data_IF_224413133692
#
_entry.id   IF_224413133692
#
_cell.length_a   1.000
_cell.length_b   1.000
_cell.length_c   1.000
_cell.angle_alpha   90.00
_cell.angle_beta   90.00
_cell.angle_gamma   90.00
#
_symmetry.space_group_name_H-M   'P 1'
#
loop_
_entity.id
_entity.type
_entity.pdbx_description
1 polymer ?
#
# COMPACT_ATOMS: atom_id res chain seq x y z
N UNK A 1 2.04 -8.97 9.74
CA UNK A 1 1.54 -8.18 8.69
C UNK A 1 2.86 -7.20 8.45
N UNK A 2 3.75 -7.25 7.61
CA UNK A 2 4.17 -6.56 6.68
C UNK A 2 3.84 -5.27 5.91
N UNK A 3 4.64 -4.87 4.80
CA UNK A 3 4.32 -3.57 4.14
C UNK A 3 5.32 -3.86 3.02
N UNK A 4 4.71 -3.50 1.59
CA UNK A 4 5.19 -2.92 0.99
C UNK A 4 6.31 -2.06 0.58
N UNK A 5 6.76 -1.63 1.54
CA UNK A 5 8.20 -0.63 1.70
C UNK A 5 9.13 -1.74 2.15
N UNK A 6 9.36 -2.76 2.44
CA UNK A 6 10.01 -3.33 2.13
C UNK A 6 10.67 -4.19 0.93
N UNK A 7 10.24 -3.89 -0.13
CA UNK A 7 10.47 -4.20 -2.16
C UNK A 7 11.68 -3.10 -2.20
N UNK A 8 12.30 -3.54 -2.98
CA UNK A 8 13.61 -2.51 -3.61
C UNK A 8 12.76 -1.36 -4.18
N UNK A 9 13.47 0.33 -4.19
CA UNK A 9 13.12 0.91 -4.86
C UNK A 9 12.98 0.99 -6.30
N UNK A 10 14.07 0.22 -7.07
CA UNK A 10 13.73 0.34 -8.54
C UNK A 10 13.10 -1.02 -8.57
N UNK A 11 12.43 -1.91 -8.23
CA UNK A 11 11.69 -2.86 -8.44
C UNK A 11 11.09 -3.21 -9.58
N UNK A 12 11.01 -4.03 -10.06
CA UNK A 12 10.44 -4.28 -11.58
C UNK A 12 9.01 -4.08 -10.99
N UNK A 13 8.19 -3.70 -12.23
CA UNK A 13 6.13 -3.30 -12.32
C UNK A 13 5.73 -4.64 -12.36
N UNK A 14 4.40 -5.19 -12.87
CA UNK A 14 3.90 -4.79 -10.84
C UNK A 14 5.50 -6.02 -10.20
N UNK A 15 5.31 -5.35 -8.93
CA UNK A 15 6.33 -6.15 -7.16
C UNK A 15 5.87 -7.68 -6.81
N UNK A 16 6.47 -8.71 -7.79
CA UNK A 16 6.72 -10.14 -7.16
C UNK A 16 6.98 -10.13 -5.66
N UNK A 17 6.99 -11.12 -5.09
CA UNK A 17 7.13 -11.67 -3.99
C UNK A 17 8.40 -12.11 -4.41
N UNK A 18 9.04 -12.64 -5.04
CA UNK A 18 10.91 -12.62 -5.48
C UNK A 18 11.72 -11.49 -5.07
N UNK A 19 10.96 -10.27 -5.79
CA UNK A 19 11.77 -9.41 -5.42
C UNK A 19 12.71 -8.95 -3.93
N UNK A 20 11.97 -9.46 -3.09
CA UNK A 20 12.47 -9.11 -1.81
C UNK A 20 13.94 -9.21 -2.21
N UNK A 21 14.93 -7.92 -1.44
CA UNK A 21 16.06 -8.33 -0.94
C UNK A 21 16.86 -8.38 -2.58
N UNK A 22 16.29 -8.12 -3.76
CA UNK A 22 16.80 -8.15 -4.59
C UNK A 22 17.73 -6.84 -5.18
N UNK A 23 17.55 -5.99 -4.69
CA UNK A 23 18.43 -4.47 -4.53
C UNK A 23 18.12 -3.73 -3.37
N UNK A 24 17.98 -2.60 -3.85
CA UNK A 24 18.64 -0.85 -2.60
C UNK A 24 17.05 -1.05 -2.20
N UNK A 25 17.24 -0.49 -0.61
CA UNK A 25 15.82 -0.42 -0.24
C UNK A 25 15.32 1.20 -0.56
N UNK A 26 14.30 1.25 -0.31
CA UNK A 26 13.61 3.21 -0.32
C UNK A 26 14.72 3.74 1.26
N UNK A 27 15.44 4.78 0.88
CA UNK A 27 16.55 5.02 2.27
C UNK A 27 15.50 5.76 3.06
N UNK A 28 14.69 6.74 2.68
CA UNK A 28 13.89 7.11 3.56
C UNK A 28 13.25 6.53 4.49
N UNK A 29 12.53 5.53 4.47
CA UNK A 29 12.16 4.40 5.11
C UNK A 29 12.74 2.82 5.58
N UNK A 30 13.82 2.90 4.77
CA UNK A 30 14.65 1.74 4.97
C UNK A 30 15.02 1.35 6.91
N UNK A 31 15.35 1.95 7.50
CA UNK A 31 14.94 1.31 8.90
C UNK A 31 13.80 0.59 9.14
N UNK A 32 12.13 1.53 8.67
CA UNK A 32 11.27 0.71 8.61
C UNK A 32 11.09 -0.73 8.19
N UNK A 33 11.52 -0.91 6.80
CA UNK A 33 11.62 -2.00 5.76
C UNK A 33 12.06 -3.11 6.49
N UNK A 34 13.60 -2.59 6.59
CA UNK A 34 14.59 -3.60 7.43
C UNK A 34 13.15 -4.16 9.27
N UNK A 35 13.09 -3.57 9.59
CA UNK A 35 12.26 -3.97 11.00
C UNK A 35 11.09 -5.07 10.39
N UNK A 36 10.47 -4.80 8.90
CA UNK A 36 9.40 -5.42 8.60
C UNK A 36 10.05 -6.73 8.16
N UNK A 37 11.13 -6.67 7.36
CA UNK A 37 11.98 -7.51 6.42
C UNK A 37 12.32 -8.67 7.55
N UNK A 38 13.05 -8.30 8.86
CA UNK A 38 13.29 -9.14 10.00
C UNK A 38 12.14 -10.04 10.10
N UNK A 39 10.34 -9.69 10.57
CA UNK A 39 9.84 -10.20 10.94
C UNK A 39 9.25 -11.50 10.12
N UNK A 40 9.43 -10.86 8.82
CA UNK A 40 9.20 -11.96 7.55
C UNK A 40 10.17 -13.00 7.68
N UNK A 41 11.22 -12.59 7.85
CA UNK A 41 12.39 -13.86 8.29
C UNK A 41 12.37 -14.58 9.50
N UNK A 42 11.97 -13.79 10.64
CA UNK A 42 11.54 -14.57 11.81
C UNK A 42 10.23 -16.01 11.97
N UNK A 43 9.19 -15.26 10.84
CA UNK A 43 7.97 -15.88 10.96
C UNK A 43 8.87 -17.33 10.15
N UNK A 44 9.46 -17.24 8.65
CA UNK A 44 10.03 -18.26 8.07
C UNK A 44 10.88 -19.07 9.23
N UNK A 45 11.80 -18.33 9.66
CA UNK A 45 12.53 -19.55 10.56
C UNK A 45 11.80 -20.41 11.67
N UNK A 46 10.86 -20.08 12.33
CA UNK A 46 10.19 -20.15 12.97
C UNK A 46 9.24 -21.51 12.37
N UNK A 47 8.89 -21.17 11.10
CA UNK A 47 8.44 -22.25 10.44
C UNK A 47 9.57 -23.24 10.17
N UNK A 48 10.87 -23.28 9.86
CA UNK A 48 11.95 -24.15 9.36
C UNK A 48 11.93 -24.55 10.46
N UNK A 49 11.86 -24.42 11.91
CA UNK A 49 12.80 -24.88 12.93
C UNK A 49 11.65 -25.27 14.31
N UNK A 50 10.51 -24.70 14.14
CA UNK A 50 9.41 -25.95 15.20
C UNK A 50 8.49 -26.52 14.26
N UNK A 51 8.59 -25.70 12.96
CA UNK A 51 7.17 -26.30 12.16
C UNK A 51 5.53 -25.52 12.52
N UNK A 52 6.09 -24.30 13.25
CA UNK A 52 4.84 -23.11 13.40
C UNK A 52 4.38 -22.65 11.85
N UNK A 53 2.82 -22.75 11.91
CA UNK A 53 2.14 -22.30 11.04
C UNK A 53 2.16 -21.04 11.30
N UNK A 54 3.14 -20.04 10.76
CA UNK A 54 2.77 -18.74 10.71
C UNK A 54 3.27 -18.03 8.99
N UNK A 55 2.01 -17.64 8.27
CA UNK A 55 2.43 -16.57 7.64
C UNK A 55 2.70 -15.04 7.31
N UNK A 56 3.52 -14.84 6.15
CA UNK A 56 3.74 -13.50 6.22
C UNK A 56 2.52 -12.46 5.41
N UNK A 57 2.34 -11.70 5.23
CA UNK A 57 1.17 -10.87 4.17
C UNK A 57 1.70 -9.54 4.03
N UNK A 58 2.06 -8.89 2.68
CA UNK A 58 1.98 -7.79 2.54
C UNK A 58 1.20 -6.68 1.67
N UNK A 59 0.60 -6.10 2.59
CA UNK A 59 -0.41 -5.10 1.96
C UNK A 59 0.17 -4.02 1.82
N UNK A 60 -0.15 -3.26 0.32
CA UNK A 60 0.24 -2.17 -0.24
C UNK A 60 -0.34 -0.71 0.55
N UNK A 61 -0.47 0.21 0.16
CA UNK A 61 -1.25 1.42 0.73
C UNK A 61 -2.99 1.10 1.00
N UNK A 62 -3.26 1.48 2.46
CA UNK A 62 -4.27 1.55 3.14
C UNK A 62 -5.14 2.16 3.50
N UNK A 63 -5.86 2.33 3.16
CA UNK A 63 -7.09 3.48 3.39
C UNK A 63 -8.02 3.03 3.72
N UNK A 64 -9.03 3.93 5.16
CA UNK A 64 -10.18 3.47 5.70
C UNK A 64 -10.66 4.27 7.07
N UNK A 65 -11.67 3.36 7.40
CA UNK A 65 -12.27 4.19 8.81
C UNK A 65 -11.11 4.10 9.87
N UNK A 66 -10.90 5.08 10.80
CA UNK A 66 -10.31 5.31 11.77
C UNK A 66 -8.34 5.78 11.30
N UNK A 67 -8.52 5.90 9.92
CA UNK A 67 -6.93 6.37 9.72
C UNK A 67 -6.47 7.89 10.17
N UNK A 68 -5.23 8.34 9.93
CA UNK A 68 -4.79 9.35 10.26
C UNK A 68 -4.84 10.38 9.28
N UNK A 69 -5.58 11.28 9.90
CA UNK A 69 -5.61 12.92 8.94
C UNK A 69 -5.01 13.95 8.90
N UNK A 70 -3.52 13.52 9.90
CA UNK A 70 -2.90 14.80 10.37
C UNK A 70 -2.30 15.09 8.98
N UNK A 71 -2.22 16.98 8.80
CA UNK A 71 -1.75 16.88 7.46
C UNK A 71 0.02 17.22 7.46
N UNK A 72 0.75 16.72 8.68
CA UNK A 72 1.48 16.37 8.42
C UNK A 72 2.60 14.89 8.19
N UNK A 73 1.66 14.30 8.61
CA UNK A 73 2.20 12.61 9.21
C UNK A 73 1.23 11.62 8.72
N UNK A 74 0.21 12.38 7.63
CA UNK A 74 -0.70 11.55 6.83
C UNK A 74 -0.30 10.88 5.71
N UNK A 75 -0.67 9.52 5.48
CA UNK A 75 -0.99 9.02 3.88
C UNK A 75 -1.23 10.27 3.22
N UNK A 76 -0.59 10.45 1.42
CA UNK A 76 -1.91 11.31 0.27
C UNK A 76 -2.81 11.10 0.62
N UNK A 77 -3.25 10.17 0.74
CA UNK A 77 -4.93 10.09 0.53
C UNK A 77 -6.22 10.50 1.56
N UNK A 78 -5.79 9.98 3.14
CA UNK A 78 -6.14 10.72 3.74
C UNK A 78 -6.17 12.47 4.22
N UNK A 79 -4.62 12.68 3.53
CA UNK A 79 -4.66 14.26 4.01
C UNK A 79 -5.30 14.99 2.53
N UNK A 80 -5.12 14.48 1.17
CA UNK A 80 -6.49 15.00 0.31
C UNK A 80 -7.47 15.22 1.09
N UNK A 81 -8.30 14.18 1.87
CA UNK A 81 -9.62 14.08 1.81
C UNK A 81 -9.42 15.03 2.96
N UNK A 82 -8.79 15.57 3.96
CA UNK A 82 -8.82 16.70 4.55
C UNK A 82 -8.67 18.29 4.61
N UNK A 83 -7.59 18.12 3.60
CA UNK A 83 -7.48 19.28 2.90
C UNK A 83 -8.61 19.68 2.07
N UNK A 84 -9.46 19.19 0.70
CA UNK A 84 -10.32 19.02 0.44
C UNK A 84 -11.66 19.30 1.52
N UNK A 85 -12.01 18.73 2.52
CA UNK A 85 -12.92 19.03 3.52
C UNK A 85 -12.71 20.04 3.86
N UNK A 86 -11.82 20.71 4.44
CA UNK A 86 -11.61 21.76 5.33
C UNK A 86 -11.70 23.30 3.76
N UNK A 87 -11.26 23.07 2.55
CA UNK A 87 -10.91 24.48 2.13
C UNK A 87 -12.92 24.54 1.87
N UNK A 88 -13.68 23.12 1.09
CA UNK A 88 -15.07 23.29 0.96
C UNK A 88 -15.99 24.08 2.64
N UNK A 89 -15.63 24.01 3.55
CA UNK A 89 -15.65 24.30 4.39
C UNK A 89 -15.69 25.55 4.82
N UNK A 90 -14.40 26.50 4.53
CA UNK A 90 -13.46 27.58 4.53
C UNK A 90 -14.01 28.56 3.44
N UNK A 91 -14.23 27.33 2.53
CA UNK A 91 -15.50 28.52 1.41
C UNK A 91 -13.85 28.73 0.34
N UNK A 92 -12.93 27.93 0.66
CA UNK A 92 -11.24 28.27 -0.33
C UNK A 92 -11.19 28.31 -1.71
N UNK A 93 -10.86 29.03 -2.50
CA UNK A 93 -10.91 29.18 -3.81
C UNK A 93 -9.79 28.06 -4.26
N UNK A 94 -8.97 27.73 -3.43
CA UNK A 94 -7.83 26.64 -4.03
C UNK A 94 -7.40 25.74 -2.89
N UNK A 95 -6.93 24.46 -3.91
CA UNK A 95 -6.40 23.15 -2.85
C UNK A 95 -5.14 22.92 -3.38
N UNK A 96 -4.22 23.05 -2.72
CA UNK A 96 -2.46 22.55 -3.24
C UNK A 96 -2.29 21.68 -3.30
N UNK A 97 -2.18 20.34 -3.40
CA UNK A 97 -1.34 19.16 -3.81
C UNK A 97 0.60 18.97 -3.89
N UNK A 98 1.07 17.51 -2.94
CA UNK A 98 2.38 17.97 -3.74
C UNK A 98 3.05 17.35 -4.50
N UNK A 99 3.86 17.81 -5.27
CA UNK A 99 4.43 17.00 -6.18
C UNK A 99 3.71 17.42 -7.58
N UNK A 100 3.59 16.51 -8.30
CA UNK A 100 3.54 16.53 -10.30
C UNK A 100 2.14 15.73 -9.92
N UNK A 101 1.22 15.27 -9.39
CA UNK A 101 0.39 14.02 -9.68
C UNK A 101 0.93 12.93 -10.31
N UNK A 102 1.56 13.32 -11.08
CA UNK A 102 1.84 11.47 -11.94
C UNK A 102 1.85 10.20 -11.24
N UNK A 103 2.69 10.30 -10.04
CA UNK A 103 3.32 8.93 -9.84
C UNK A 103 1.95 8.01 -9.25
N UNK A 104 2.12 6.58 -9.53
CA UNK A 104 1.14 5.73 -9.87
C UNK A 104 0.80 5.05 -8.74
N UNK A 105 -0.10 5.07 -8.13
CA UNK A 105 -0.19 4.41 -6.47
C UNK A 105 -1.50 3.03 -6.44
N UNK A 106 -1.49 2.07 -5.66
CA UNK A 106 -2.25 1.08 -5.63
C UNK A 106 -3.12 1.33 -4.46
N UNK A 107 -3.99 1.31 -3.70
CA UNK A 107 -4.81 1.53 -2.51
C UNK A 107 -5.95 0.23 -2.45
N UNK A 108 -5.73 -0.07 -1.21
CA UNK A 108 -6.78 -1.07 -0.67
C UNK A 108 -7.16 -0.63 0.54
N UNK A 109 -8.65 -1.06 0.53
CA UNK A 109 -9.65 -0.62 1.62
C UNK A 109 -8.99 -1.45 2.79
N UNK A 110 -9.13 -1.27 4.17
CA UNK A 110 -8.45 -1.78 5.20
C UNK A 110 -9.45 -3.02 5.52
N UNK A 111 -10.90 -3.10 5.45
CA UNK A 111 -11.52 -3.94 5.51
C UNK A 111 -11.59 -4.78 4.43
N UNK A 112 -10.96 -4.59 3.15
CA UNK A 112 -10.49 -5.75 2.41
C UNK A 112 -9.49 -6.22 2.85
N UNK A 113 -8.56 -5.90 3.40
CA UNK A 113 -7.36 -6.48 3.81
C UNK A 113 -7.53 -7.64 5.27
N UNK A 114 -8.42 -6.92 5.51
CA UNK A 114 -8.97 -7.76 7.30
C UNK A 114 -9.92 -9.55 6.50
N UNK A 115 -10.52 -9.28 5.58
CA UNK A 115 -11.09 -10.14 5.16
C UNK A 115 -10.17 -10.87 4.29
N UNK A 116 -9.15 -10.31 3.57
CA UNK A 116 -8.43 -11.71 3.13
C UNK A 116 -7.32 -11.99 4.32
N UNK A 117 -6.86 -11.56 5.21
CA UNK A 117 -6.29 -11.81 6.75
C UNK A 117 -7.30 -13.44 6.70
N UNK A 118 -8.53 -13.25 7.39
CA UNK A 118 -9.33 -14.10 7.72
C UNK A 118 -9.46 -15.18 6.49
N UNK A 119 -9.34 -14.63 5.50
CA UNK A 119 -9.64 -15.82 4.69
C UNK A 119 -8.16 -16.35 4.35
N UNK A 120 -7.16 -16.09 4.23
CA UNK A 120 -5.76 -16.73 4.27
C UNK A 120 -5.80 -17.82 5.29
N UNK A 121 -5.89 -17.24 6.83
CA UNK A 121 -6.08 -18.07 7.98
C UNK A 121 -6.70 -19.57 8.12
N UNK A 122 -7.89 -19.80 6.99
CA UNK A 122 -9.09 -20.56 6.66
C UNK A 122 -8.02 -21.32 5.55
N UNK A 123 -7.55 -21.19 4.55
CA UNK A 123 -7.57 -21.84 3.52
C UNK A 123 -5.51 -22.25 3.07
N UNK A 124 -5.08 -21.22 3.97
CA UNK A 124 -3.28 -21.17 3.02
C UNK A 124 -2.43 -21.45 4.31
N UNK A 125 -1.82 -22.41 4.11
CA UNK A 125 -0.74 -23.18 5.41
C UNK A 125 0.55 -22.71 4.81
N UNK A 126 1.55 -22.53 6.10
CA UNK A 126 2.76 -22.02 5.51
C UNK A 126 3.83 -22.77 5.13
N UNK A 127 3.28 -24.00 4.91
CA UNK A 127 3.88 -25.31 4.00
C UNK A 127 3.92 -25.03 2.41
N UNK A 128 2.36 -24.17 2.17
CA UNK A 128 2.00 -23.78 0.81
C UNK A 128 3.27 -22.54 0.52
N UNK A 129 3.31 -21.83 1.54
CA UNK A 129 4.33 -20.38 1.39
C UNK A 129 5.67 -20.86 0.99
N UNK A 130 6.23 -21.87 2.04
CA UNK A 130 7.51 -21.79 2.15
C UNK A 130 7.93 -22.71 1.54
N UNK A 131 7.55 -23.92 0.69
CA UNK A 131 7.93 -24.69 0.06
C UNK A 131 7.42 -24.08 -1.59
N UNK A 132 6.36 -23.41 -1.55
CA UNK A 132 6.75 -22.85 -2.93
C UNK A 132 7.80 -21.65 -3.37
N UNK A 133 9.01 -21.29 -2.98
CA UNK A 133 9.79 -20.78 -2.24
C UNK A 133 9.78 -19.45 -2.01
N UNK A 134 8.61 -19.00 -1.63
CA UNK A 134 7.98 -17.62 -1.28
C UNK A 134 8.08 -17.50 0.36
N UNK A 135 8.82 -16.03 0.81
CA UNK A 135 8.79 -15.75 1.85
C UNK A 135 7.07 -15.22 2.67
N UNK A 136 6.69 -14.57 1.73
CA UNK A 136 5.18 -13.71 2.38
C UNK A 136 4.03 -13.91 0.88
N UNK A 137 3.33 -13.38 1.14
CA UNK A 137 2.36 -12.90 0.13
C UNK A 137 1.81 -11.84 0.01
N UNK A 138 1.73 -11.06 -1.48
CA UNK A 138 1.09 -9.77 -1.47
C UNK A 138 -0.30 -9.89 -1.25
N UNK A 139 -0.73 -8.73 -0.92
CA UNK A 139 -2.00 -8.35 -0.58
C UNK A 139 -2.78 -6.89 -1.26
N UNK A 140 -3.13 -6.81 -2.03
CA UNK A 140 -3.37 -5.35 -2.86
C UNK A 140 -4.78 -5.91 -3.92
N UNK A 141 -5.04 -4.33 -4.29
CA UNK A 141 -6.03 -4.11 -5.03
C UNK A 141 -5.89 -5.24 -6.62
N UNK A 142 -4.72 -5.19 -7.32
CA UNK A 142 -3.89 -5.35 -8.16
C UNK A 142 -4.47 -3.61 -9.17
N UNK A 143 -4.99 -2.76 -8.58
CA UNK A 143 -5.53 -1.27 -9.56
C UNK A 143 -4.38 -0.54 -8.93
N UNK A 144 -4.42 -0.15 -10.05
CA UNK A 144 -3.30 1.81 -9.71
C UNK A 144 -4.14 3.15 -10.20
N UNK A 145 -3.56 4.00 -9.79
CA UNK A 145 -4.41 5.29 -9.67
C UNK A 145 -3.37 6.52 -9.68
N UNK A 146 -3.52 7.46 -10.74
CA UNK A 146 -2.25 8.56 -10.54
C UNK A 146 -2.87 9.13 -9.10
N UNK A 147 -1.82 10.10 -8.72
CA UNK A 147 -2.00 11.08 -7.31
C UNK A 147 -3.17 11.94 -8.40
N UNK A 148 -2.87 12.66 -9.44
CA UNK A 148 -3.91 13.37 -10.06
C UNK A 148 -5.33 13.26 -9.89
N UNK A 149 -5.40 11.38 -10.70
CA UNK A 149 -6.68 10.78 -10.62
C UNK A 149 -7.38 10.88 -9.12
N UNK A 150 -6.70 10.67 -8.12
CA UNK A 150 -6.88 10.15 -6.48
C UNK A 150 -7.72 11.83 -6.25
N UNK A 151 -6.53 12.54 -6.56
CA UNK A 151 -7.27 14.30 -6.14
C UNK A 151 -8.61 14.50 -6.31
N UNK A 152 -8.75 14.30 -7.82
CA UNK A 152 -10.13 14.96 -8.76
C UNK A 152 -11.07 14.22 -8.11
N UNK A 153 -10.88 12.46 -8.12
CA UNK A 153 -11.68 11.93 -7.14
C UNK A 153 -12.35 12.20 -6.13
N UNK A 154 -11.25 12.52 -5.09
CA UNK A 154 -11.60 12.67 -3.59
C UNK A 154 -12.52 14.07 -3.98
N UNK A 155 -11.96 15.19 -4.40
CA UNK A 155 -12.58 16.75 -4.98
C UNK A 155 -14.03 16.51 -5.12
N UNK A 156 -14.15 15.21 -6.41
CA UNK A 156 -15.46 15.42 -6.77
C UNK A 156 -16.51 14.40 -5.70
N UNK A 157 -16.07 13.16 -4.48
CA UNK A 157 -16.83 12.70 -3.50
C UNK A 157 -16.82 14.22 -2.57
N UNK A 158 -16.05 14.80 -2.23
CA UNK A 158 -16.27 15.63 -1.28
C UNK A 158 -16.79 16.78 -1.62
N UNK A 159 -17.19 17.17 -2.32
CA UNK A 159 -18.07 17.59 -3.46
C UNK A 159 -17.41 19.44 -3.34
N UNK A 160 -16.25 19.62 -3.32
CA UNK A 160 -15.40 20.99 -2.91
C UNK A 160 -15.27 21.55 -4.75
N UNK A 161 -15.93 22.66 -5.08
CA UNK A 161 -16.01 23.30 -6.18
C UNK A 161 -15.09 24.20 -6.46
N UNK A 162 -13.50 24.34 -5.60
CA UNK A 162 -12.83 25.55 -5.85
C UNK A 162 -11.49 24.82 -6.71
N UNK A 163 -10.85 25.57 -7.24
CA UNK A 163 -9.87 24.63 -7.86
C UNK A 163 -8.45 23.71 -6.87
N UNK A 164 -8.11 23.24 -8.26
CA UNK A 164 -6.96 22.08 -7.28
C UNK A 164 -5.22 22.38 -8.13
N UNK A 165 -4.42 22.86 -7.43
CA UNK A 165 -3.17 22.63 -8.12
C UNK A 165 -1.99 21.89 -7.49
N UNK A 166 -1.07 21.45 -8.35
CA UNK A 166 0.11 20.84 -8.18
C UNK A 166 1.61 21.56 -8.16
N UNK A 167 1.77 21.08 -6.51
CA UNK A 167 3.38 21.99 -6.48
C UNK A 167 4.36 21.11 -6.61
N UNK A 168 4.91 21.69 -7.69
CA UNK A 168 6.31 20.46 -8.43
C UNK A 168 7.54 21.12 -7.44
N UNK A 169 7.49 22.01 -6.73
CA UNK A 169 8.86 22.64 -5.80
C UNK A 169 8.77 21.17 -4.46
N UNK A 170 7.76 20.49 -4.45
CA UNK A 170 7.67 19.35 -3.45
C UNK A 170 8.11 18.49 -4.64
N UNK A 171 9.10 17.01 -3.75
CA UNK A 171 9.72 16.17 -4.61
C UNK A 171 8.28 14.64 -5.06
N UNK A 172 8.30 14.28 -6.04
CA UNK A 172 7.49 13.17 -6.34
C UNK A 172 8.35 11.78 -5.88
N UNK A 173 7.57 10.81 -5.25
CA UNK A 173 7.72 9.88 -4.18
C UNK A 173 7.86 8.74 -5.47
N UNK A 174 8.39 7.52 -4.71
CA UNK A 174 8.59 6.39 -6.16
C UNK A 174 7.68 6.68 -7.33
N UNK A 175 8.11 6.53 -8.77
CA UNK A 175 7.27 6.59 -9.67
C UNK A 175 5.92 5.92 -9.48
N UNK A 176 6.17 4.49 -9.47
CA UNK A 176 5.11 3.05 -9.19
C UNK A 176 5.53 2.42 -8.30
N UNK A 177 4.04 1.80 -7.79
CA UNK A 177 4.21 0.70 -6.90
C UNK A 177 2.86 0.27 -6.70
N UNK A 178 2.82 -1.15 -7.65
CA UNK A 178 1.76 -1.80 -7.63
C UNK A 178 2.04 -3.39 -7.40
N UNK A 179 1.98 -4.02 -6.60
CA UNK A 179 1.65 -5.62 -6.53
C UNK A 179 1.50 -6.55 -7.15
N UNK A 180 2.04 -7.06 -8.01
CA UNK A 180 1.84 -8.58 -8.44
C UNK A 180 0.64 -9.46 -7.03
N UNK A 181 -0.30 -9.68 -7.71
CA UNK A 181 -1.51 -9.94 -7.00
C UNK A 181 -1.86 -11.56 -7.49
N UNK A 182 -1.29 -11.91 -8.38
CA UNK A 182 -1.65 -13.31 -8.95
C UNK A 182 -1.66 -14.55 -8.40
N UNK A 183 -0.82 -14.53 -7.24
CA UNK A 183 -1.12 -15.97 -6.22
C UNK A 183 -1.87 -15.80 -5.61
N UNK A 184 -2.31 -14.36 -4.81
CA UNK A 184 -3.38 -14.55 -4.04
C UNK A 184 -4.95 -14.67 -4.96
N UNK A 185 -5.23 -14.28 -6.17
CA UNK A 185 -6.14 -14.53 -6.92
C UNK A 185 -5.88 -15.70 -7.53
N UNK A 186 -5.22 -16.21 -7.55
CA UNK A 186 -5.49 -17.58 -7.64
C UNK A 186 -5.18 -18.73 -6.71
N UNK A 187 -6.07 -17.99 -5.16
CA UNK A 187 -6.01 -18.59 -3.82
C UNK A 187 -7.79 -18.38 -4.22
N UNK A 188 -8.30 -17.77 -4.92
CA UNK A 188 -9.42 -17.21 -5.06
C UNK A 188 -10.37 -16.33 -4.22
N UNK A 189 -9.39 -15.20 -3.74
CA UNK A 189 -9.52 -14.45 -3.27
C UNK A 189 -8.89 -12.83 -4.13
N UNK A 190 -10.06 -11.82 -4.17
CA UNK A 190 -9.81 -10.42 -5.27
C UNK A 190 -10.81 -9.45 -3.69
N UNK A 191 -10.10 -8.00 -4.39
CA UNK A 191 -10.59 -6.43 -3.29
C UNK A 191 -12.11 -6.81 -3.73
N UNK A 192 -12.93 -6.18 -3.11
CA UNK A 192 -14.16 -5.62 -3.67
C UNK A 192 -14.92 -4.54 -2.70
N UNK A 193 -13.64 -3.70 -2.44
CA UNK A 193 -14.34 -2.17 -1.99
C UNK A 193 -13.35 -1.00 -3.38
N UNK A 194 -13.74 -0.34 -3.63
CA UNK A 194 -13.18 0.39 -5.07
C UNK A 194 -13.20 1.55 -4.41
#
# INVERSE_FOLDING_TARGET
LGSACIYPRNAPQPIKEEYLLSDQLEFTNEPYAIAKIAGIKLCENYYRQYGDNFISVMPNNLYGTNDNFDLKNSHVLPALMRKFHEAKIKNAELVEAWGTGNPLREFLHVDDLAHACVYLLKIFDADELYNGGISHLNIGSGEEVSIKELAISIKNVVGYKGDLIFNSDYPDGTPRKLLDVSRLNALGWESKIK
#
